data_IF_949563429772
#
_entry.id   IF_949563429772
#
_cell.length_a   1.000
_cell.length_b   1.000
_cell.length_c   1.000
_cell.angle_alpha   90.00
_cell.angle_beta   90.00
_cell.angle_gamma   90.00
#
_symmetry.space_group_name_H-M   'P 1'
#
loop_
_entity.id
_entity.type
_entity.pdbx_description
1 polymer ?
#
# COMPACT_ATOMS: atom_id res chain seq x y z
N UNK A 1 6.90 8.69 18.56
CA UNK A 1 7.70 8.97 17.67
C UNK A 1 7.06 9.59 16.81
N UNK A 2 7.55 10.98 16.84
CA UNK A 2 6.73 11.98 15.55
C UNK A 2 7.58 11.98 14.40
N UNK A 3 8.49 10.56 13.84
CA UNK A 3 9.32 10.98 13.04
C UNK A 3 9.04 11.71 11.84
N UNK A 4 9.98 12.94 11.32
CA UNK A 4 9.61 13.42 10.34
C UNK A 4 7.95 14.88 10.34
N UNK A 5 7.53 14.91 11.75
CA UNK A 5 6.04 15.58 11.61
C UNK A 5 6.59 17.09 11.39
N UNK A 6 6.05 17.90 11.03
CA UNK A 6 6.31 19.06 10.56
C UNK A 6 5.22 19.84 11.27
N UNK A 7 5.36 21.41 11.83
CA UNK A 7 3.99 22.29 11.45
C UNK A 7 3.43 22.51 10.31
N UNK A 8 2.31 22.74 10.30
CA UNK A 8 1.43 23.10 8.85
C UNK A 8 1.64 24.01 7.95
N UNK A 9 2.13 25.16 9.23
CA UNK A 9 3.53 26.37 7.76
C UNK A 9 4.24 25.91 7.57
N UNK A 10 5.35 24.99 7.99
CA UNK A 10 6.92 24.69 7.85
C UNK A 10 6.71 23.69 6.65
N UNK A 11 5.76 22.88 6.37
CA UNK A 11 5.46 22.09 5.21
C UNK A 11 6.27 22.97 3.88
N UNK A 12 5.51 23.84 3.45
CA UNK A 12 5.72 24.73 2.33
C UNK A 12 7.49 25.40 2.45
N UNK A 13 8.48 25.24 3.30
CA UNK A 13 9.52 25.77 3.47
C UNK A 13 10.28 24.52 3.15
N UNK A 14 9.50 23.24 3.42
CA UNK A 14 10.43 21.97 3.19
C UNK A 14 11.05 21.65 1.41
N UNK A 15 12.12 22.06 1.13
CA UNK A 15 12.73 21.47 -0.62
C UNK A 15 12.46 20.18 -0.49
N UNK A 16 11.59 19.80 -1.52
CA UNK A 16 11.25 18.30 -1.69
C UNK A 16 12.30 17.73 -2.83
N UNK A 17 13.28 18.57 -2.95
CA UNK A 17 13.86 17.88 -4.49
C UNK A 17 14.63 17.03 -3.47
N UNK A 18 14.87 15.96 -4.81
CA UNK A 18 15.92 14.75 -4.48
C UNK A 18 17.10 15.36 -4.65
N UNK A 19 18.54 15.16 -3.91
CA UNK A 19 19.91 15.44 -4.06
C UNK A 19 20.22 14.62 -5.20
N UNK A 20 21.58 15.70 -5.36
CA UNK A 20 22.17 14.82 -6.44
C UNK A 20 22.51 13.67 -5.90
N UNK A 21 23.25 12.16 -7.05
CA UNK A 21 23.77 11.40 -6.63
C UNK A 21 24.96 11.09 -5.91
N UNK A 22 24.61 10.67 -4.67
CA UNK A 22 25.80 10.19 -3.71
C UNK A 22 27.38 9.29 -4.84
N UNK A 23 28.47 9.38 -4.32
CA UNK A 23 29.45 8.96 -4.95
C UNK A 23 29.33 7.56 -5.00
N UNK A 24 28.68 7.25 -3.89
CA UNK A 24 28.34 5.19 -3.81
C UNK A 24 27.34 4.59 -5.24
N UNK A 25 26.50 5.60 -5.62
CA UNK A 25 25.09 5.64 -6.49
C UNK A 25 25.92 5.73 -7.73
N UNK A 26 26.68 6.43 -8.27
CA UNK A 26 27.47 6.46 -9.28
C UNK A 26 28.46 4.99 -9.40
N UNK A 27 28.92 4.44 -8.32
CA UNK A 27 29.61 3.59 -8.71
C UNK A 27 28.95 2.17 -8.99
N UNK A 28 27.82 2.05 -7.66
CA UNK A 28 27.12 0.81 -8.35
C UNK A 28 26.12 0.61 -9.26
N UNK A 29 25.72 2.05 -9.83
CA UNK A 29 24.46 2.48 -10.85
C UNK A 29 25.08 2.46 -12.13
N UNK A 30 26.25 2.33 -12.76
CA UNK A 30 26.97 3.27 -14.24
C UNK A 30 25.95 3.04 -15.12
N UNK A 31 25.05 2.34 -14.90
CA UNK A 31 24.29 1.79 -16.13
C UNK A 31 23.63 3.12 -16.84
N UNK A 32 22.56 2.83 -17.98
CA UNK A 32 21.82 3.92 -18.51
C UNK A 32 20.60 3.83 -18.00
N UNK A 33 20.34 5.44 -18.00
CA UNK A 33 18.47 5.39 -17.26
C UNK A 33 17.70 3.98 -17.85
N UNK A 34 16.72 3.72 -17.53
CA UNK A 34 15.71 2.71 -18.21
C UNK A 34 15.05 3.70 -19.12
N UNK A 35 14.68 3.15 -20.61
CA UNK A 35 13.91 3.50 -21.11
C UNK A 35 12.69 3.61 -21.08
N UNK A 36 11.88 2.42 -19.75
CA UNK A 36 10.87 2.28 -18.92
C UNK A 36 10.36 3.80 -17.71
N UNK A 37 9.51 4.21 -18.32
CA UNK A 37 9.17 5.53 -17.41
C UNK A 37 9.22 4.97 -15.82
N UNK A 38 9.11 5.14 -15.10
CA UNK A 38 9.54 5.09 -13.61
C UNK A 38 7.82 5.23 -13.19
N UNK A 39 6.82 4.43 -12.75
CA UNK A 39 5.86 4.33 -12.23
C UNK A 39 5.52 4.50 -10.65
N UNK A 40 5.61 5.95 -9.80
CA UNK A 40 5.07 5.83 -8.82
C UNK A 40 3.56 5.41 -7.97
N UNK A 41 3.54 4.66 -7.35
CA UNK A 41 2.19 4.44 -6.38
C UNK A 41 2.48 5.17 -4.91
N UNK A 42 1.41 5.69 -4.69
CA UNK A 42 1.88 6.89 -3.23
C UNK A 42 0.12 6.11 -2.39
N UNK A 43 0.79 5.72 -1.53
CA UNK A 43 -0.06 5.28 -0.27
C UNK A 43 -0.36 5.09 1.00
N UNK A 44 -0.60 4.82 2.16
CA UNK A 44 -0.84 4.63 3.33
C UNK A 44 -0.38 3.43 3.88
N UNK A 45 -0.17 2.79 4.82
CA UNK A 45 -0.27 1.40 5.44
C UNK A 45 -1.98 1.15 6.20
N UNK A 46 -2.75 2.24 6.03
CA UNK A 46 -3.90 1.91 6.45
C UNK A 46 -5.26 2.60 5.96
N UNK A 47 -6.47 2.80 5.68
CA UNK A 47 -7.82 2.91 5.57
C UNK A 47 -8.89 3.59 6.61
N UNK A 48 -8.65 2.82 7.10
CA UNK A 48 -9.88 2.34 8.46
C UNK A 48 -10.17 3.25 9.58
N UNK A 49 -9.62 4.32 9.35
CA UNK A 49 -9.39 5.41 10.37
C UNK A 49 -10.69 6.26 10.58
N UNK A 50 -11.47 6.06 11.84
CA UNK A 50 -12.73 6.99 12.09
C UNK A 50 -12.34 8.59 11.80
N UNK A 51 -10.87 8.92 12.75
CA UNK A 51 -10.60 10.47 12.91
C UNK A 51 -10.42 10.90 11.51
N UNK A 52 -10.52 10.16 10.31
CA UNK A 52 -10.18 10.56 9.17
C UNK A 52 -11.60 11.43 8.42
N UNK A 53 -12.63 10.63 8.69
CA UNK A 53 -13.62 11.50 8.44
C UNK A 53 -13.75 12.84 8.79
N UNK A 54 -14.00 14.06 7.83
CA UNK A 54 -13.69 15.78 7.84
C UNK A 54 -12.61 15.51 6.74
N UNK A 55 -11.64 15.59 7.84
CA UNK A 55 -10.32 15.79 7.42
C UNK A 55 -9.58 15.17 6.08
N UNK A 56 -10.02 14.39 6.03
CA UNK A 56 -9.29 13.26 5.04
C UNK A 56 -10.44 12.50 3.65
N UNK A 57 -11.42 12.24 4.46
CA UNK A 57 -12.61 11.91 4.06
C UNK A 57 -13.75 12.71 4.19
N UNK A 58 -14.57 12.65 2.94
CA UNK A 58 -16.05 13.87 3.44
C UNK A 58 -16.85 13.54 4.70
N UNK A 59 -17.11 14.69 5.38
CA UNK A 59 -17.77 14.41 6.80
C UNK A 59 -18.98 13.95 7.08
N UNK A 60 -18.92 12.70 7.63
CA UNK A 60 -20.08 11.69 7.62
C UNK A 60 -19.76 10.29 6.88
N UNK A 61 -18.46 10.00 6.19
CA UNK A 61 -18.70 8.79 5.47
C UNK A 61 -18.49 7.57 6.29
N UNK A 62 -19.52 6.78 6.08
CA UNK A 62 -19.34 5.30 6.80
C UNK A 62 -18.07 4.42 7.13
N UNK A 63 -17.80 3.85 7.95
CA UNK A 63 -16.77 2.67 7.96
C UNK A 63 -16.51 1.91 6.77
N UNK A 64 -17.91 1.34 6.24
CA UNK A 64 -17.97 0.46 5.33
C UNK A 64 -17.63 1.09 3.91
N UNK A 65 -17.67 2.31 4.20
CA UNK A 65 -17.26 3.29 2.29
C UNK A 65 -15.81 3.73 2.55
N UNK A 66 -14.69 3.48 3.96
CA UNK A 66 -13.60 3.92 3.96
C UNK A 66 -13.12 3.58 2.31
N UNK A 67 -12.90 2.41 2.14
CA UNK A 67 -11.90 2.26 1.46
C UNK A 67 -12.29 2.35 0.45
N UNK A 68 -13.52 2.82 -0.12
CA UNK A 68 -13.90 3.38 -1.44
C UNK A 68 -13.40 4.93 -1.41
N UNK A 69 -13.27 5.80 -0.55
CA UNK A 69 -13.15 6.86 -0.44
C UNK A 69 -11.52 7.24 -0.23
N UNK A 70 -10.70 5.80 -0.04
CA UNK A 70 -9.61 6.04 0.24
C UNK A 70 -8.94 5.66 -1.21
N UNK A 71 -9.80 5.09 -1.85
CA UNK A 71 -8.99 4.42 -3.41
C UNK A 71 -9.25 5.68 -4.21
N UNK A 72 -10.66 6.78 -4.06
CA UNK A 72 -10.71 7.82 -4.35
C UNK A 72 -9.62 8.57 -4.38
N UNK A 73 -8.84 9.18 -3.59
CA UNK A 73 -8.07 9.96 -3.29
C UNK A 73 -6.39 9.50 -3.80
N UNK A 74 -6.04 8.28 -3.39
CA UNK A 74 -4.52 7.72 -3.87
C UNK A 74 -4.64 6.08 -4.19
N UNK A 75 -3.67 6.04 -4.89
CA UNK A 75 -3.68 4.72 -5.75
C UNK A 75 -2.86 3.35 -5.38
N UNK A 76 -2.25 3.32 -4.10
CA UNK A 76 -2.35 2.09 -3.16
C UNK A 76 -2.73 2.20 -2.30
N UNK A 77 -2.40 0.64 -1.64
CA UNK A 77 -2.44 0.48 0.31
C UNK A 77 -1.14 0.14 0.65
N UNK A 78 -0.67 -0.40 1.31
CA UNK A 78 0.30 -0.93 2.47
C UNK A 78 -0.63 -1.70 3.18
N UNK A 79 -0.88 -3.34 2.42
CA UNK A 79 -2.13 -3.99 2.79
C UNK A 79 -1.56 -5.16 4.25
N UNK A 80 -1.63 -4.39 5.29
CA UNK A 80 -1.25 -4.72 6.67
C UNK A 80 -2.37 -6.27 7.40
N UNK A 81 -3.63 -6.08 6.87
CA UNK A 81 -4.44 -7.59 7.09
C UNK A 81 -3.66 -8.48 6.75
N UNK A 82 -2.98 -8.90 5.53
CA UNK A 82 -2.28 -10.16 5.44
C UNK A 82 -1.30 -10.45 6.34
N UNK A 83 -0.99 -9.59 6.76
CA UNK A 83 0.38 -9.57 7.52
C UNK A 83 -0.33 -10.28 9.19
N UNK A 84 -1.11 -10.32 9.55
CA UNK A 84 -1.75 -10.80 10.67
C UNK A 84 -2.71 -12.23 10.46
N UNK A 85 -3.49 -12.36 9.40
CA UNK A 85 -4.22 -13.22 8.95
C UNK A 85 -4.23 -13.24 6.91
N UNK A 86 -4.32 -14.77 6.56
CA UNK A 86 -4.22 -14.66 5.31
C UNK A 86 -6.45 -14.26 5.21
N UNK A 87 -6.96 -13.71 4.62
CA UNK A 87 -7.69 -13.10 3.83
C UNK A 87 -8.35 -14.11 3.49
N UNK A 88 -9.92 -14.21 3.63
CA UNK A 88 -11.01 -15.43 3.10
C UNK A 88 -11.47 -14.36 1.86
N UNK A 89 -11.92 -15.62 0.43
CA UNK A 89 -12.14 -14.99 -0.59
C UNK A 89 -13.39 -13.08 -0.58
N UNK A 90 -14.26 -13.88 0.61
CA UNK A 90 -15.22 -13.19 0.56
C UNK A 90 -15.11 -11.50 0.66
N UNK A 91 -13.49 -11.38 1.92
CA UNK A 91 -13.27 -10.31 2.60
C UNK A 91 -12.13 -9.19 1.17
N UNK A 92 -11.45 -10.67 0.25
CA UNK A 92 -11.39 -9.47 -1.23
C UNK A 92 -11.79 -9.60 -2.14
N UNK A 93 -12.73 -10.24 -2.13
CA UNK A 93 -14.38 -9.63 -3.22
C UNK A 93 -14.43 -8.21 -2.74
N UNK A 94 -14.79 -8.12 -1.28
CA UNK A 94 -15.16 -6.79 -0.94
C UNK A 94 -14.31 -5.63 -1.13
N UNK A 95 -13.28 -6.16 -0.69
CA UNK A 95 -12.02 -5.07 -1.14
C UNK A 95 -11.85 -4.89 -2.32
N UNK A 96 -12.08 -5.79 -3.51
CA UNK A 96 -12.01 -5.15 -4.94
C UNK A 96 -13.02 -4.32 -5.30
N UNK A 97 -14.41 -4.56 -4.93
CA UNK A 97 -15.78 -4.20 -5.19
C UNK A 97 -15.73 -3.11 -5.04
N UNK A 98 -15.30 -2.12 -3.64
CA UNK A 98 -15.30 -0.73 -3.30
C UNK A 98 -14.00 -0.27 -4.00
N UNK A 99 -12.98 -0.85 -4.51
CA UNK A 99 -11.95 -0.32 -5.32
C UNK A 99 -12.55 0.10 -6.66
N UNK A 100 -13.37 -0.64 -7.28
CA UNK A 100 -14.07 -0.53 -8.47
C UNK A 100 -14.86 0.37 -8.44
N UNK A 101 -15.72 0.61 -7.10
CA UNK A 101 -16.73 1.71 -6.81
C UNK A 101 -15.84 3.04 -6.79
N UNK A 102 -14.62 3.11 -6.33
CA UNK A 102 -14.21 4.21 -6.32
C UNK A 102 -13.72 4.94 -7.69
N UNK A 103 -13.94 4.10 -8.92
CA UNK A 103 -13.10 4.55 -10.19
C UNK A 103 -12.02 4.57 -10.76
N UNK A 104 -11.33 4.26 -9.43
CA UNK A 104 -9.60 4.54 -9.49
C UNK A 104 -9.20 2.94 -10.05
N UNK A 105 -8.90 2.59 -11.30
CA UNK A 105 -8.27 1.71 -12.17
C UNK A 105 -6.77 1.49 -11.70
N UNK A 106 -6.23 2.47 -11.47
CA UNK A 106 -4.77 2.03 -11.63
C UNK A 106 -4.47 2.07 -9.59
N UNK A 107 -5.49 1.50 -8.89
CA UNK A 107 -5.41 1.34 -7.82
C UNK A 107 -4.68 -0.19 -7.36
N UNK A 108 -3.53 -0.30 -6.05
CA UNK A 108 -3.12 -1.61 -6.52
C UNK A 108 -2.79 -1.66 -4.72
N UNK A 109 -3.02 -3.10 -4.28
CA UNK A 109 -2.54 -3.21 -2.95
C UNK A 109 -1.43 -4.13 -3.22
N UNK A 110 -0.68 -3.37 -1.57
CA UNK A 110 0.56 -4.04 -1.45
C UNK A 110 0.09 -5.03 -0.54
N UNK A 111 0.19 -6.35 -0.42
CA UNK A 111 -0.09 -7.13 0.66
C UNK A 111 1.05 -7.76 1.69
N UNK A 112 1.20 -7.50 2.47
CA UNK A 112 2.30 -7.95 3.48
C UNK A 112 2.02 -9.18 3.58
N UNK A 113 3.57 -9.97 3.41
CA UNK A 113 3.43 -11.39 3.83
C UNK A 113 3.14 -11.95 4.89
N UNK A 114 2.56 -12.64 5.45
CA UNK A 114 1.92 -13.26 6.39
C UNK A 114 3.06 -13.37 7.41
N UNK A 115 2.68 -12.66 8.86
CA UNK A 115 3.65 -12.81 9.79
C UNK A 115 3.99 -13.84 10.29
N UNK A 116 2.67 -15.24 9.64
CA UNK A 116 3.47 -16.47 10.45
C UNK A 116 4.57 -17.09 9.59
N UNK A 117 4.61 -16.52 8.13
CA UNK A 117 5.30 -17.50 7.14
C UNK A 117 6.74 -16.23 7.55
N UNK A 118 6.84 -15.06 7.72
CA UNK A 118 8.07 -14.16 7.85
C UNK A 118 8.69 -13.87 8.82
N UNK A 119 8.22 -14.29 10.10
CA UNK A 119 8.84 -13.51 11.15
C UNK A 119 8.73 -14.87 12.14
N UNK A 120 7.67 -15.85 12.33
CA UNK A 120 7.53 -17.27 13.31
C UNK A 120 8.13 -18.08 12.75
N UNK A 121 7.78 -18.49 11.47
CA UNK A 121 8.58 -19.51 10.64
C UNK A 121 9.68 -19.48 9.70
N UNK A 122 10.30 -18.06 9.72
CA UNK A 122 10.89 -17.44 8.96
C UNK A 122 11.12 -18.45 7.67
N UNK A 123 10.30 -18.61 6.51
CA UNK A 123 10.28 -19.36 5.96
C UNK A 123 10.58 -21.04 5.76
N UNK A 124 10.78 -21.20 7.17
CA UNK A 124 10.87 -22.97 6.94
C UNK A 124 9.57 -23.70 7.32
N UNK A 125 9.26 -24.53 6.51
CA UNK A 125 8.50 -25.69 6.97
C UNK A 125 6.81 -24.88 6.18
N UNK A 126 6.94 -24.46 5.13
CA UNK A 126 6.09 -23.07 4.80
C UNK A 126 5.05 -23.35 3.86
N UNK A 127 5.45 -24.28 2.83
CA UNK A 127 4.72 -24.24 1.64
C UNK A 127 3.40 -24.58 1.49
N UNK A 128 2.80 -24.94 2.21
CA UNK A 128 1.60 -25.12 2.48
C UNK A 128 1.26 -23.69 2.89
N UNK A 129 1.47 -22.99 4.15
CA UNK A 129 1.18 -21.72 4.24
C UNK A 129 1.34 -20.82 3.00
N UNK A 130 2.57 -20.44 2.07
CA UNK A 130 2.80 -19.63 1.50
C UNK A 130 1.75 -19.65 0.02
N UNK A 131 1.24 -21.43 0.11
CA UNK A 131 0.70 -21.69 -0.87
C UNK A 131 -1.31 -20.98 -0.61
N UNK A 132 -1.63 -20.82 0.28
CA UNK A 132 -2.93 -20.40 1.20
C UNK A 132 -2.45 -19.12 0.86
N UNK A 133 -1.33 -18.39 1.25
CA UNK A 133 -1.15 -16.73 1.19
C UNK A 133 -1.42 -16.35 -0.58
N UNK A 134 -0.23 -17.04 -1.24
CA UNK A 134 -0.80 -16.74 -2.57
C UNK A 134 -1.71 -16.53 -3.09
N UNK A 135 -2.43 -17.95 -3.34
CA UNK A 135 -4.01 -17.98 -3.31
C UNK A 135 -4.92 -17.22 -3.36
N UNK A 136 -5.11 -16.73 -1.75
CA UNK A 136 -5.99 -15.39 -1.46
C UNK A 136 -5.68 -14.11 -2.03
N UNK A 137 -3.73 -13.55 -1.96
CA UNK A 137 -3.40 -12.45 -2.78
C UNK A 137 -3.78 -12.30 -4.31
N UNK A 138 -3.90 -13.53 -5.32
CA UNK A 138 -4.46 -14.03 -6.44
C UNK A 138 -5.28 -13.29 -6.39
N UNK A 139 -6.04 -13.53 -5.54
CA UNK A 139 -7.84 -13.38 -6.00
C UNK A 139 -8.03 -11.99 -5.90
N UNK A 140 -7.23 -10.65 -5.46
CA UNK A 140 -6.99 -9.07 -5.71
C UNK A 140 -7.03 -9.51 -7.49
N UNK A 141 -6.69 -10.03 -8.43
CA UNK A 141 -6.37 -10.10 -9.81
C UNK A 141 -5.71 -9.28 -9.84
N UNK A 142 -6.09 -8.04 -10.80
CA UNK A 142 -5.58 -6.74 -11.67
C UNK A 142 -5.44 -5.53 -10.56
N UNK A 143 -5.44 -5.59 -9.25
CA UNK A 143 -5.37 -4.80 -7.98
C UNK A 143 -4.15 -5.37 -7.28
N UNK A 144 -3.64 -6.19 -7.53
CA UNK A 144 -2.65 -7.25 -6.88
C UNK A 144 -1.38 -6.10 -7.46
N UNK A 145 -0.78 -5.95 -6.61
CA UNK A 145 0.70 -4.91 -5.99
C UNK A 145 1.43 -6.05 -5.90
N UNK A 146 2.87 -5.55 -5.92
CA UNK A 146 3.99 -6.71 -6.05
C UNK A 146 4.25 -7.03 -5.13
#
# INVERSE_FOLDING_TARGET
MEFGRVEQGEIREIDFRLPADGRITRAILPGVPSARPCRFHVGMGKWGRKEWAGPFYQQGTKERDFLTAYAGKLDSIELNATFFSVPGPEDIGKWRQQVQASGNSNFLFFPKVSRTISHIKKLQGCDFLVKMYLEAVAGLGELEGP
#
